data_IF_736636492964
#
_entry.id   IF_736636492964
#
_cell.length_a   1.000
_cell.length_b   1.000
_cell.length_c   1.000
_cell.angle_alpha   90.00
_cell.angle_beta   90.00
_cell.angle_gamma   90.00
#
_symmetry.space_group_name_H-M   'P 1'
#
loop_
_entity.id
_entity.type
_entity.pdbx_description
1 polymer ?
#
# COMPACT_ATOMS: atom_id res chain seq x y z
N UNK A 1 25.68 -11.61 16.14
CA UNK A 1 24.36 -11.52 16.17
C UNK A 1 24.12 -12.65 15.08
N UNK A 2 23.45 -13.78 14.99
CA UNK A 2 22.83 -14.64 13.72
C UNK A 2 22.02 -13.48 13.45
N UNK A 3 21.69 -12.92 11.57
CA UNK A 3 20.73 -12.56 11.40
C UNK A 3 19.19 -13.59 11.40
N UNK A 4 18.43 -12.96 12.11
CA UNK A 4 17.18 -13.48 12.01
C UNK A 4 16.83 -13.66 10.23
N UNK A 5 16.72 -14.69 10.13
CA UNK A 5 15.67 -14.95 9.30
C UNK A 5 14.53 -14.30 8.61
N UNK A 6 14.11 -14.06 8.01
CA UNK A 6 12.98 -13.61 7.39
C UNK A 6 11.72 -14.23 6.29
N UNK A 7 11.04 -14.49 6.35
CA UNK A 7 10.27 -15.59 6.09
C UNK A 7 8.98 -14.86 5.57
N UNK A 8 8.55 -14.81 3.66
CA UNK A 8 7.73 -14.39 3.52
C UNK A 8 6.14 -15.46 3.68
N UNK A 9 5.50 -15.08 4.38
CA UNK A 9 4.41 -15.65 4.92
C UNK A 9 3.28 -15.90 4.10
N UNK A 10 2.91 -14.82 3.85
CA UNK A 10 1.49 -14.48 2.68
C UNK A 10 2.29 -13.42 1.55
N UNK A 11 1.47 -13.76 0.63
CA UNK A 11 1.29 -12.73 -0.36
C UNK A 11 -0.06 -12.19 -0.99
N UNK A 12 -0.78 -10.68 -1.20
CA UNK A 12 -2.11 -10.84 -1.88
C UNK A 12 -2.47 -9.45 -2.36
N UNK A 13 -3.07 -9.78 -3.42
CA UNK A 13 -3.05 -8.53 -4.80
C UNK A 13 -4.66 -8.28 -4.64
N UNK A 14 -5.29 -7.12 -5.20
CA UNK A 14 -5.81 -6.21 -6.26
C UNK A 14 -5.37 -5.59 -7.12
N UNK A 15 -6.39 -6.00 -8.22
CA UNK A 15 -6.18 -5.43 -9.45
C UNK A 15 -6.95 -4.71 -10.27
N UNK A 16 -7.59 -3.24 -10.38
CA UNK A 16 -8.45 -3.76 -11.54
C UNK A 16 -7.92 -2.71 -12.51
N UNK A 17 -8.03 -2.92 -13.95
CA UNK A 17 -7.90 -2.00 -15.39
C UNK A 17 -9.36 -0.55 -14.79
N UNK A 18 -9.13 0.70 -15.35
CA UNK A 18 -9.78 2.05 -14.95
C UNK A 18 -9.93 2.37 -16.27
N UNK A 19 -11.32 2.10 -16.80
CA UNK A 19 -11.51 3.12 -17.76
C UNK A 19 -12.37 4.34 -17.74
N UNK A 20 -13.60 5.04 -18.01
CA UNK A 20 -13.96 6.36 -17.71
C UNK A 20 -14.28 6.85 -15.87
N UNK A 21 -14.87 5.05 -16.02
CA UNK A 21 -15.71 5.14 -14.51
C UNK A 21 -14.70 4.08 -13.60
N UNK A 22 -14.67 4.52 -12.20
CA UNK A 22 -13.85 4.26 -11.56
C UNK A 22 -14.71 2.71 -10.42
N UNK A 23 -14.26 1.76 -9.88
CA UNK A 23 -14.44 0.38 -9.94
C UNK A 23 -15.38 0.90 -8.69
N UNK A 24 -16.35 0.16 -8.57
CA UNK A 24 -17.56 0.47 -6.57
C UNK A 24 -16.91 -0.70 -5.77
N UNK A 25 -15.88 -0.13 -5.35
CA UNK A 25 -15.32 -1.43 -4.01
C UNK A 25 -15.94 -1.87 -2.81
N UNK A 26 -17.19 -1.36 -3.05
CA UNK A 26 -18.04 -1.37 -1.16
C UNK A 26 -18.17 -3.50 -1.20
N UNK A 27 -18.69 -3.62 -2.59
CA UNK A 27 -19.22 -5.08 -2.25
C UNK A 27 -18.37 -5.89 -1.94
N UNK A 28 -17.16 -5.38 -3.35
CA UNK A 28 -15.75 -6.40 -2.78
C UNK A 28 -14.94 -6.17 -1.47
N UNK A 29 -15.08 -5.18 -1.02
CA UNK A 29 -14.36 -4.84 0.47
C UNK A 29 -15.02 -5.39 1.52
N UNK A 30 -16.30 -5.35 0.97
CA UNK A 30 -17.27 -6.36 2.34
C UNK A 30 -17.27 -7.74 2.19
N UNK A 31 -16.84 -8.15 0.73
CA UNK A 31 -16.79 -10.13 0.97
C UNK A 31 -15.54 -10.31 1.30
N UNK A 32 -14.32 -9.34 1.54
CA UNK A 32 -12.84 -9.53 1.56
C UNK A 32 -12.47 -9.34 3.36
N UNK A 33 -13.87 -8.11 3.79
CA UNK A 33 -13.22 -7.96 5.10
C UNK A 33 -14.36 -8.37 5.98
N UNK A 34 -15.29 -9.10 5.48
CA UNK A 34 -16.29 -9.82 5.99
C UNK A 34 -17.69 -8.82 7.05
N UNK A 35 -17.03 -7.45 6.47
CA UNK A 35 -17.99 -6.39 7.46
C UNK A 35 -17.87 -5.01 6.18
N UNK A 36 -19.21 -4.24 6.31
CA UNK A 36 -19.27 -2.93 5.91
C UNK A 36 -18.17 -2.01 6.17
N UNK A 37 -17.48 -1.52 5.74
CA UNK A 37 -16.45 -0.25 6.41
C UNK A 37 -16.81 0.84 5.65
N UNK A 38 -17.41 1.95 6.17
CA UNK A 38 -18.08 2.93 5.57
C UNK A 38 -17.04 4.53 6.09
N UNK A 39 -17.31 5.15 5.03
CA UNK A 39 -17.00 6.78 5.62
C UNK A 39 -15.48 6.50 4.92
N UNK A 40 -15.26 6.15 3.89
CA UNK A 40 -13.65 5.64 3.35
C UNK A 40 -13.52 5.84 1.40
N UNK A 41 -12.66 6.33 1.37
CA UNK A 41 -12.60 6.18 0.26
C UNK A 41 -12.04 5.29 -0.85
N UNK A 42 -11.47 5.22 -1.77
CA UNK A 42 -11.48 4.04 -2.80
C UNK A 42 -9.84 3.65 -2.59
N UNK A 43 -8.71 4.72 -2.34
CA UNK A 43 -7.16 4.55 -1.62
C UNK A 43 -8.00 3.57 -0.55
N UNK A 44 -8.07 3.75 0.25
CA UNK A 44 -8.19 3.22 1.83
C UNK A 44 -9.04 1.76 1.17
N UNK A 45 -9.87 1.57 0.74
CA UNK A 45 -10.76 0.49 0.40
C UNK A 45 -10.02 -0.55 -0.47
N UNK A 46 -9.31 0.01 -1.50
CA UNK A 46 -8.05 -0.71 -2.13
C UNK A 46 -6.84 -1.38 -0.67
N UNK A 47 -6.31 -0.50 -0.42
CA UNK A 47 -5.79 -1.09 0.83
C UNK A 47 -5.74 -1.76 1.73
N UNK A 48 -7.54 -1.91 1.97
CA UNK A 48 -7.94 -3.19 3.06
C UNK A 48 -8.36 -4.04 1.94
N UNK A 49 -8.54 -4.07 0.59
CA UNK A 49 -9.04 -5.53 0.21
C UNK A 49 -7.44 -6.04 0.02
N UNK A 50 -6.36 -5.08 -0.66
CA UNK A 50 -5.20 -6.27 -0.45
C UNK A 50 -5.08 -6.46 0.29
N UNK A 51 -4.67 -5.83 1.57
CA UNK A 51 -4.54 -6.85 3.06
C UNK A 51 -5.27 -7.88 3.42
N UNK A 52 -6.52 -7.69 3.48
CA UNK A 52 -7.26 -9.02 3.35
C UNK A 52 -6.84 -9.93 2.60
N UNK A 53 -6.86 -9.82 1.46
CA UNK A 53 -6.59 -10.65 0.44
C UNK A 53 -5.08 -11.70 1.14
N UNK A 54 -4.17 -10.98 1.22
CA UNK A 54 -2.75 -10.76 1.85
C UNK A 54 -2.70 -11.81 3.13
N UNK A 55 -3.63 -11.79 3.97
CA UNK A 55 -3.69 -11.88 5.48
C UNK A 55 -4.48 -13.62 5.07
N UNK A 56 -5.81 -13.56 4.27
CA UNK A 56 -6.29 -14.27 3.93
C UNK A 56 -7.51 -14.66 5.57
N UNK A 57 -7.54 -16.15 5.68
CA UNK A 57 -7.94 -16.22 6.81
C UNK A 57 -7.38 -16.13 8.34
N UNK A 58 -5.95 -15.87 8.12
CA UNK A 58 -5.40 -15.71 9.48
C UNK A 58 -5.45 -14.81 9.93
N UNK A 59 -4.80 -14.58 11.18
CA UNK A 59 -4.52 -13.28 11.93
C UNK A 59 -3.31 -12.96 12.62
N UNK A 60 -2.91 -11.82 12.05
CA UNK A 60 -1.53 -11.11 12.44
C UNK A 60 -1.54 -11.26 13.88
N UNK A 61 -0.10 -11.41 14.65
CA UNK A 61 -0.02 -11.11 15.29
C UNK A 61 -0.47 -9.61 15.27
N UNK A 62 -0.93 -8.95 17.21
CA UNK A 62 -1.16 -7.50 17.38
C UNK A 62 -0.17 -6.83 17.36
N UNK A 63 1.01 -7.32 17.17
CA UNK A 63 1.98 -6.30 17.16
C UNK A 63 3.05 -6.26 15.39
N UNK A 64 2.37 -6.41 14.88
CA UNK A 64 2.86 -6.83 13.67
C UNK A 64 2.48 -5.06 12.77
N UNK A 65 3.62 -4.95 12.26
CA UNK A 65 4.06 -3.40 11.95
C UNK A 65 3.26 -3.66 10.44
N UNK A 66 3.55 -2.31 10.09
CA UNK A 66 2.44 -2.08 8.78
C UNK A 66 3.16 -0.88 7.87
N UNK A 67 3.84 -0.76 6.90
CA UNK A 67 4.63 -0.25 5.93
C UNK A 67 3.88 -0.47 5.15
N UNK A 68 2.95 1.19 4.77
CA UNK A 68 2.18 1.37 3.12
C UNK A 68 3.11 2.41 2.32
N UNK A 69 3.29 2.03 1.25
CA UNK A 69 3.74 2.96 0.01
C UNK A 69 2.58 3.33 -1.04
N UNK A 70 2.68 4.30 -1.41
CA UNK A 70 2.24 4.76 -3.05
C UNK A 70 2.92 6.36 -3.44
N UNK A 71 3.25 5.82 -4.66
CA UNK A 71 3.70 6.72 -5.18
C UNK A 71 3.54 8.45 -5.10
N UNK A 72 2.19 8.80 -5.03
CA UNK A 72 1.66 9.86 -4.58
C UNK A 72 0.32 9.74 -3.72
N UNK A 73 0.40 8.91 -3.00
CA UNK A 73 -0.66 8.88 -1.98
C UNK A 73 -2.14 9.22 -2.17
N UNK A 74 -3.04 8.90 -1.64
CA UNK A 74 -4.94 9.52 -2.05
C UNK A 74 -4.51 10.85 -2.95
N UNK A 75 -4.50 10.63 -3.51
CA UNK A 75 -4.69 12.13 -4.84
C UNK A 75 -6.34 12.23 -5.17
N UNK A 76 -7.09 11.61 -4.98
CA UNK A 76 -8.83 11.36 -4.98
C UNK A 76 -9.31 12.11 -4.01
N UNK A 77 -9.08 11.88 -2.54
CA UNK A 77 -9.62 12.55 -1.56
C UNK A 77 -8.88 13.86 -1.65
N UNK A 78 -7.30 14.27 -2.05
CA UNK A 78 -7.02 15.31 -1.98
C UNK A 78 -7.78 16.30 -2.76
N UNK A 79 -7.86 16.04 -3.69
CA UNK A 79 -8.78 16.54 -5.27
C UNK A 79 -10.18 17.09 -4.50
N UNK A 80 -10.73 16.28 -3.75
CA UNK A 80 -12.24 16.03 -3.03
C UNK A 80 -12.43 17.43 -2.04
N UNK A 81 -10.91 17.65 -1.04
CA UNK A 81 -10.97 18.84 -0.49
C UNK A 81 -10.52 19.87 -0.90
N UNK A 82 -9.22 19.83 -2.02
CA UNK A 82 -8.92 20.92 -2.59
C UNK A 82 -10.07 21.61 -3.59
N UNK A 83 -10.28 21.35 -4.35
CA UNK A 83 -11.55 22.01 -5.30
C UNK A 83 -12.62 22.56 -4.89
N UNK A 84 -13.00 22.20 -3.62
CA UNK A 84 -13.95 23.15 -3.19
C UNK A 84 -13.84 24.18 -2.59
N UNK A 85 -12.86 23.91 -2.00
CA UNK A 85 -11.83 25.10 -1.26
C UNK A 85 -11.45 26.29 -1.91
N UNK A 86 -10.82 25.88 -3.04
CA UNK A 86 -10.02 26.90 -3.90
C UNK A 86 -10.92 27.41 -5.01
N UNK A 87 -11.81 26.83 -5.54
CA UNK A 87 -12.90 27.31 -6.42
C UNK A 87 -14.41 27.73 -5.81
N UNK A 88 -15.02 27.22 -4.62
CA UNK A 88 -15.92 27.77 -3.96
C UNK A 88 -16.17 28.55 -2.57
N UNK A 89 -14.53 28.48 -1.78
CA UNK A 89 -14.26 29.22 -0.67
C UNK A 89 -15.15 27.85 0.12
N UNK A 90 -14.80 26.94 0.30
CA UNK A 90 -15.95 25.88 1.12
C UNK A 90 -15.12 25.09 2.14
N UNK A 91 -15.04 25.32 3.14
CA UNK A 91 -14.15 24.86 4.13
C UNK A 91 -14.33 23.15 4.36
N UNK A 92 -13.19 22.39 4.31
CA UNK A 92 -12.99 21.49 4.50
C UNK A 92 -13.86 20.49 5.36
N UNK A 93 -14.60 19.18 4.75
CA UNK A 93 -15.15 18.44 5.78
C UNK A 93 -14.02 18.05 6.60
N UNK A 94 -14.39 17.77 8.00
CA UNK A 94 -13.57 17.03 8.76
C UNK A 94 -13.23 15.84 8.53
N UNK A 95 -13.63 14.69 8.27
CA UNK A 95 -13.22 13.58 7.67
C UNK A 95 -12.83 13.32 6.66
N UNK A 96 -13.08 14.15 5.59
CA UNK A 96 -12.61 13.89 4.21
C UNK A 96 -10.88 14.91 4.53
N UNK A 97 -10.50 16.08 5.11
CA UNK A 97 -9.69 16.59 5.77
C UNK A 97 -8.76 15.59 6.47
N UNK A 98 -9.00 14.52 6.96
CA UNK A 98 -8.14 13.92 8.28
C UNK A 98 -7.60 12.59 7.39
N UNK A 99 -8.57 12.23 5.72
CA UNK A 99 -8.25 11.08 5.29
C UNK A 99 -7.20 12.03 4.33
N UNK A 100 -6.88 13.06 4.21
CA UNK A 100 -5.94 14.05 3.24
C UNK A 100 -4.51 13.10 3.66
N UNK A 101 -3.86 13.12 5.02
CA UNK A 101 -2.58 12.48 5.39
C UNK A 101 -2.50 11.12 5.24
N UNK A 102 -1.09 10.67 3.99
CA UNK A 102 -1.32 9.23 3.80
C UNK A 102 -1.24 8.18 4.51
N UNK A 103 -0.87 8.36 5.61
CA UNK A 103 -0.78 7.08 6.49
C UNK A 103 -2.52 6.78 7.24
N UNK A 104 -3.38 7.83 6.92
CA UNK A 104 -4.22 7.41 7.11
C UNK A 104 -4.94 5.95 6.98
N UNK A 105 -4.59 5.22 5.46
CA UNK A 105 -4.49 4.25 5.01
C UNK A 105 -3.68 3.41 5.81
N UNK A 106 -3.01 3.47 6.47
CA UNK A 106 -2.19 2.17 7.26
C UNK A 106 -3.14 2.45 8.93
N UNK A 107 -3.46 3.29 9.23
CA UNK A 107 -4.43 3.61 10.59
C UNK A 107 -5.89 2.46 10.19
N UNK A 108 -6.58 2.46 8.96
CA UNK A 108 -7.39 1.57 8.70
C UNK A 108 -6.89 0.29 8.62
N UNK A 109 -6.23 -0.01 7.97
CA UNK A 109 -5.46 -1.57 7.50
C UNK A 109 -4.87 -1.80 9.28
N UNK A 110 -3.80 -1.23 10.23
CA UNK A 110 -3.95 -1.44 10.86
C UNK A 110 -5.36 -1.39 12.01
N UNK A 111 -5.95 -0.97 12.21
CA UNK A 111 -7.89 -1.11 12.91
C UNK A 111 -8.46 -2.09 12.94
N UNK A 112 -8.19 -2.42 11.32
CA UNK A 112 -9.16 -3.11 10.48
C UNK A 112 -8.68 -4.84 11.58
N UNK A 113 -7.38 -4.94 11.45
CA UNK A 113 -6.67 -6.36 11.41
C UNK A 113 -6.32 -6.10 13.80
N UNK A 114 -6.83 -5.18 13.69
CA UNK A 114 -6.42 -4.95 15.25
C UNK A 114 -4.77 -4.99 15.48
N UNK A 115 -4.17 -4.21 14.73
CA UNK A 115 -2.58 -3.97 14.67
C UNK A 115 -2.37 -2.97 15.66
N UNK A 116 -1.21 -3.13 16.98
CA UNK A 116 -0.81 -2.01 17.75
C UNK A 116 0.48 -1.24 17.23
N UNK A 117 1.39 -2.45 16.48
CA UNK A 117 2.76 -2.46 15.89
C UNK A 117 2.88 -0.74 15.50
N UNK A 118 4.26 -0.93 15.15
CA UNK A 118 4.74 0.44 13.79
C UNK A 118 3.77 0.54 12.77
N UNK A 119 3.40 1.66 12.70
CA UNK A 119 2.71 2.28 11.23
C UNK A 119 3.18 3.36 10.34
N UNK A 120 4.06 2.59 9.54
CA UNK A 120 4.45 3.79 8.78
C UNK A 120 4.00 4.02 6.92
N UNK A 121 4.24 5.13 6.19
CA UNK A 121 3.96 5.24 5.24
C UNK A 121 4.93 5.91 4.61
N UNK A 122 5.37 5.80 3.45
CA UNK A 122 6.72 5.94 2.31
C UNK A 122 6.15 6.24 1.44
N UNK A 123 6.44 7.55 0.81
CA UNK A 123 6.27 7.72 -0.63
C UNK A 123 7.37 7.89 -1.10
N UNK A 124 7.75 7.84 -2.19
CA UNK A 124 8.92 8.18 -3.16
C UNK A 124 8.37 7.85 -4.97
N UNK A 125 9.22 8.46 -5.60
CA UNK A 125 8.94 8.69 -7.00
C UNK A 125 9.70 7.51 -7.56
N UNK A 126 10.57 6.71 -7.36
CA UNK A 126 11.05 5.56 -7.72
C UNK A 126 11.06 4.67 -6.64
N UNK A 127 10.71 2.89 -6.57
CA UNK A 127 11.40 2.39 -5.86
C UNK A 127 10.43 2.13 -4.57
N UNK A 128 9.33 2.78 -4.24
CA UNK A 128 8.90 3.30 -3.26
C UNK A 128 8.37 1.96 -2.46
N UNK A 129 8.06 1.03 -3.11
CA UNK A 129 7.78 -0.31 -2.12
C UNK A 129 9.26 -1.36 -1.70
N UNK A 130 9.73 -1.27 -2.89
CA UNK A 130 11.67 -1.71 -2.33
C UNK A 130 12.30 -1.12 -1.44
N UNK A 131 11.90 0.54 -1.20
CA UNK A 131 12.26 1.23 0.26
C UNK A 131 11.39 0.53 1.49
N UNK A 132 10.13 0.84 1.24
CA UNK A 132 9.55 0.02 2.30
C UNK A 132 9.74 -1.71 2.94
N UNK A 133 10.00 -3.00 1.78
CA UNK A 133 10.44 -3.83 1.76
C UNK A 133 12.08 -3.99 2.83
N UNK A 134 12.90 -2.96 2.56
CA UNK A 134 14.29 -2.78 2.71
C UNK A 134 14.16 -1.83 4.33
N UNK A 135 13.13 -1.32 4.46
CA UNK A 135 13.12 -1.04 6.28
C UNK A 135 12.28 -2.03 7.10
N UNK A 136 11.04 -2.60 6.39
CA UNK A 136 10.96 -3.64 7.01
C UNK A 136 12.10 -5.13 7.25
N UNK A 137 12.81 -5.20 6.36
CA UNK A 137 13.77 -6.31 6.52
C UNK A 137 14.79 -5.58 7.73
N UNK A 138 15.28 -4.60 7.25
CA UNK A 138 16.32 -3.90 8.46
C UNK A 138 15.70 -4.24 9.75
N UNK A 139 14.06 -3.33 10.27
CA UNK A 139 13.48 -3.50 11.41
C UNK A 139 13.26 -4.86 11.70
N UNK A 140 12.98 -5.95 10.83
CA UNK A 140 13.06 -7.48 11.27
C UNK A 140 14.53 -7.88 12.11
N UNK A 141 15.44 -7.62 11.43
CA UNK A 141 16.92 -8.00 11.26
C UNK A 141 17.49 -7.78 12.42
N UNK A 142 17.09 -5.90 12.85
CA UNK A 142 17.41 -5.77 14.21
C UNK A 142 16.77 -5.89 15.37
N UNK A 143 15.62 -6.52 14.95
CA UNK A 143 14.77 -7.41 16.24
C UNK A 143 13.95 -5.76 16.90
N UNK A 144 13.35 -5.06 16.25
CA UNK A 144 12.22 -4.03 16.20
C UNK A 144 11.25 -4.46 15.93
N UNK A 145 11.04 -5.41 15.26
CA UNK A 145 9.57 -6.08 14.83
C UNK A 145 9.98 -7.70 14.65
N UNK A 146 8.57 -7.79 14.97
CA UNK A 146 8.79 -9.77 14.65
C UNK A 146 7.89 -10.04 13.38
N UNK A 147 6.93 -8.96 12.96
CA UNK A 147 6.16 -9.33 12.18
C UNK A 147 6.38 -8.10 11.20
N UNK A 148 5.62 -8.05 10.09
CA UNK A 148 5.44 -6.48 9.07
C UNK A 148 4.19 -6.97 7.92
N UNK A 149 3.44 -6.29 7.77
CA UNK A 149 2.36 -6.31 6.30
C UNK A 149 3.25 -4.69 5.84
N UNK A 150 3.61 -5.41 4.45
CA UNK A 150 4.01 -4.17 3.77
C UNK A 150 3.76 -4.19 2.26
N UNK A 151 3.10 -2.93 2.08
CA UNK A 151 2.03 -2.79 1.00
C UNK A 151 2.15 -1.81 0.18
N UNK A 152 2.10 -1.55 -1.28
CA UNK A 152 1.99 -0.72 -2.25
C UNK A 152 0.92 -0.69 -2.51
N UNK A 153 -0.33 0.79 -2.78
CA UNK A 153 -1.16 1.20 -3.33
C UNK A 153 -1.41 2.43 -4.24
N UNK A 154 -2.02 2.18 -5.27
CA UNK A 154 -2.26 3.26 -6.13
C UNK A 154 -3.45 3.62 -6.94
N UNK A 155 -4.32 4.34 -7.03
CA UNK A 155 -5.57 4.27 -7.39
C UNK A 155 -5.23 5.48 -9.04
N UNK A 156 -6.07 5.00 -9.99
CA UNK A 156 -6.29 6.03 -10.97
C UNK A 156 -7.22 6.68 -10.26
N UNK A 157 -7.13 8.50 -10.86
CA UNK A 157 -7.74 9.46 -10.38
C UNK A 157 -8.34 10.29 -11.33
N UNK A 158 -9.29 10.59 -12.00
CA UNK A 158 -10.09 11.04 -12.86
C UNK A 158 -9.99 12.71 -12.91
N UNK A 159 -9.71 13.03 -14.11
CA UNK A 159 -10.08 12.66 -15.27
C UNK A 159 -8.87 11.99 -15.92
N UNK A 160 -9.36 11.09 -17.28
CA UNK A 160 -8.15 10.05 -16.93
C UNK A 160 -6.92 10.43 -17.76
N UNK A 161 -7.40 11.33 -18.77
CA UNK A 161 -6.47 12.31 -19.50
C UNK A 161 -5.71 13.20 -19.12
N UNK A 162 -6.38 13.50 -17.93
CA UNK A 162 -5.09 14.08 -16.46
C UNK A 162 -3.78 13.34 -15.82
N UNK A 163 -4.65 12.30 -15.68
CA UNK A 163 -4.26 11.11 -15.20
C UNK A 163 -2.87 10.32 -15.26
N UNK A 164 -2.98 10.40 -17.18
CA UNK A 164 -1.91 9.97 -17.98
C UNK A 164 -0.47 10.87 -17.74
N UNK A 165 -1.23 12.19 -18.20
CA UNK A 165 -0.47 13.54 -18.44
C UNK A 165 -0.04 13.26 -17.11
N UNK A 166 -0.10 13.38 -16.02
CA UNK A 166 0.70 13.16 -14.60
C UNK A 166 1.57 12.38 -14.66
N UNK A 167 1.44 10.77 -15.23
CA UNK A 167 2.35 10.13 -15.25
C UNK A 167 2.84 9.70 -16.18
N UNK A 168 3.19 11.18 -17.47
CA UNK A 168 3.79 10.89 -18.47
C UNK A 168 3.76 9.68 -19.22
N UNK A 169 2.25 9.60 -19.34
CA UNK A 169 1.62 8.56 -20.40
C UNK A 169 1.60 9.15 -21.41
N UNK A 170 1.90 7.69 -22.56
CA UNK A 170 0.82 8.48 -23.82
C UNK A 170 -1.07 8.46 -24.07
N UNK A 171 -1.30 9.38 -24.83
CA UNK A 171 -2.60 8.95 -25.10
C UNK A 171 -3.29 8.08 -24.91
N UNK A 172 -4.16 7.33 -24.56
CA UNK A 172 -5.21 5.74 -24.45
C UNK A 172 -3.98 4.69 -23.81
N UNK A 173 -2.96 5.07 -23.01
CA UNK A 173 -2.15 3.66 -22.83
C UNK A 173 -3.36 3.61 -21.20
N UNK A 174 -3.55 1.98 -20.98
CA UNK A 174 -4.31 1.86 -20.13
C UNK A 174 -3.98 1.74 -18.67
N UNK A 175 -5.11 2.39 -17.76
CA UNK A 175 -4.11 2.55 -16.36
C UNK A 175 -5.02 1.46 -15.56
N UNK A 176 -4.64 1.68 -14.43
CA UNK A 176 -4.65 0.58 -13.26
C UNK A 176 -4.91 1.22 -12.02
N UNK A 177 -6.00 0.53 -11.27
CA UNK A 177 -5.97 1.05 -9.89
C UNK A 177 -5.25 -0.60 -9.39
N UNK A 178 -4.09 -0.45 -7.82
CA UNK A 178 -4.17 -1.88 -7.36
C UNK A 178 -3.70 -1.30 -6.20
N UNK A 179 -3.45 -2.76 -5.36
CA UNK A 179 -3.26 -2.63 -4.10
C UNK A 179 -2.15 -4.41 -3.47
N UNK A 180 -0.86 -4.55 -3.47
CA UNK A 180 -0.03 -5.19 -2.98
C UNK A 180 0.80 -5.53 -2.04
N UNK A 181 0.71 -6.40 -1.54
CA UNK A 181 0.53 -6.96 -0.17
C UNK A 181 1.67 -8.35 0.18
N UNK A 182 2.99 -8.02 0.48
CA UNK A 182 3.41 -9.01 1.76
C UNK A 182 3.49 -8.93 2.98
N UNK A 183 3.08 -10.08 3.52
CA UNK A 183 3.27 -10.31 4.85
C UNK A 183 4.80 -11.01 5.27
N UNK A 184 5.54 -10.46 6.19
CA UNK A 184 7.31 -10.96 6.37
C UNK A 184 6.98 -11.01 8.06
N UNK A 185 7.18 -12.49 8.45
CA UNK A 185 8.03 -13.14 10.03
C UNK A 185 9.03 -13.02 10.13
N UNK A 186 9.31 -12.90 11.28
CA UNK A 186 10.48 -13.35 12.04
C UNK A 186 11.13 -15.20 12.42
N UNK A 187 11.73 -15.79 11.54
CA UNK A 187 11.87 -17.20 11.77
C UNK A 187 11.09 -17.88 11.81
N UNK A 188 9.60 -17.76 11.09
CA UNK A 188 9.13 -18.34 10.78
C UNK A 188 9.35 -19.70 9.62
N UNK A 189 8.61 -20.84 9.38
CA UNK A 189 8.62 -21.57 8.81
C UNK A 189 7.57 -20.87 7.03
N UNK A 190 8.51 -20.58 6.44
CA UNK A 190 7.55 -19.80 5.11
C UNK A 190 8.23 -20.64 3.42
N UNK A 191 7.28 -20.78 2.60
CA UNK A 191 7.71 -21.53 2.08
C UNK A 191 8.70 -20.56 0.76
N UNK A 192 8.94 -19.42 1.34
CA UNK A 192 10.16 -18.16 0.94
C UNK A 192 10.70 -17.22 1.56
N UNK A 193 11.73 -16.91 1.76
CA UNK A 193 12.67 -16.03 2.77
C UNK A 193 12.85 -14.77 1.63
N UNK A 194 12.98 -13.38 2.34
CA UNK A 194 13.35 -12.49 1.96
C UNK A 194 15.15 -12.19 2.75
N UNK A 195 15.66 -12.31 1.60
CA UNK A 195 16.89 -12.32 1.98
C UNK A 195 18.27 -10.93 2.22
N UNK A 196 17.49 -10.22 0.67
CA UNK A 196 18.08 -8.63 0.98
C UNK A 196 16.62 -8.14 -0.24
N UNK A 197 17.20 -6.62 -0.57
CA UNK A 197 16.59 -5.83 -1.44
C UNK A 197 17.74 -4.74 -1.32
N UNK A 198 18.03 -4.95 -2.99
CA UNK A 198 19.02 -4.56 -3.42
C UNK A 198 18.94 -3.57 -4.63
N UNK A 199 19.50 -2.41 -4.68
CA UNK A 199 19.48 -1.05 -6.21
C UNK A 199 20.78 -1.26 -6.70
N UNK A 200 20.69 -1.80 -8.24
CA UNK A 200 21.40 -1.09 -8.90
C UNK A 200 21.52 -0.08 -9.54
N UNK A 201 22.94 0.84 -9.70
CA UNK A 201 22.71 1.67 -10.42
C UNK A 201 22.62 1.46 -12.24
N UNK A 202 22.82 0.28 -12.63
CA UNK A 202 22.89 -0.22 -13.91
C UNK A 202 22.78 -1.83 -13.89
N UNK A 203 22.32 -1.92 -15.60
CA UNK A 203 22.24 -3.41 -15.79
C UNK A 203 23.71 -4.26 -15.33
N UNK A 204 24.91 -4.14 -15.27
CA UNK A 204 25.67 -4.45 -15.35
C UNK A 204 26.24 -5.00 -13.56
N UNK A 205 25.99 -3.56 -12.99
CA UNK A 205 25.75 -4.39 -11.40
C UNK A 205 25.02 -5.51 -10.97
N UNK A 206 23.35 -5.32 -11.78
CA UNK A 206 22.85 -6.85 -11.67
C UNK A 206 23.54 -8.11 -11.95
N UNK A 207 23.59 -8.04 -13.29
CA UNK A 207 24.34 -8.80 -13.65
C UNK A 207 25.42 -9.56 -13.12
N UNK A 208 26.50 -8.89 -12.09
CA UNK A 208 27.49 -9.25 -11.68
C UNK A 208 26.79 -9.91 -9.86
N UNK A 209 25.65 -9.19 -9.72
CA UNK A 209 24.98 -9.77 -8.89
C UNK A 209 24.33 -11.03 -8.96
N UNK A 210 24.08 -11.74 -9.70
CA UNK A 210 23.79 -12.61 -10.08
C UNK A 210 24.09 -13.78 -10.57
N UNK A 211 25.24 -13.49 -10.88
CA UNK A 211 26.21 -14.09 -11.49
C UNK A 211 27.11 -15.55 -10.29
#
# INVERSE_FOLDING_TARGET
>A
MSMTEVSIRAIGDYYAPVDDTPPDLRALLTAETGKPVRRIGRFIQSALIGAARCVGSETPPAETAVYMTSRRGDLEVTLEVMEPLFKHGEPPKPLSFINTVSNAACFYVARHFGLHGRSCFLSNTHFSFEAALQLALLDIETGQVRSALVGSVDIATGPLDVHRRRLELEEGTPVAEASHWVWLEAGADGASTLKAVNFFADRAALSVWLA
#
